data_IF_225249760485
#
_entry.id   IF_225249760485
#
_cell.length_a   1.000
_cell.length_b   1.000
_cell.length_c   1.000
_cell.angle_alpha   90.00
_cell.angle_beta   90.00
_cell.angle_gamma   90.00
#
_symmetry.space_group_name_H-M   'P 1'
#
loop_
_entity.id
_entity.type
_entity.pdbx_description
1 polymer ?
#
# COMPACT_ATOMS: atom_id res chain seq x y z
N UNK A 1 16.87 -44.13 6.99
CA UNK A 1 15.20 -43.98 7.48
C UNK A 1 14.81 -42.91 6.81
N UNK A 2 15.07 -42.82 5.72
CA UNK A 2 14.85 -41.58 4.70
C UNK A 2 13.45 -41.36 4.58
N UNK A 3 13.45 -39.92 4.72
CA UNK A 3 11.78 -39.84 4.65
C UNK A 3 12.24 -38.41 3.54
N UNK A 4 11.60 -38.56 1.91
CA UNK A 4 11.56 -38.17 1.07
C UNK A 4 10.87 -37.10 1.12
N UNK A 5 11.08 -35.94 0.93
CA UNK A 5 10.41 -34.78 0.66
C UNK A 5 10.50 -34.65 -0.48
N UNK A 6 8.86 -35.04 -1.06
CA UNK A 6 8.39 -35.53 -2.91
C UNK A 6 8.13 -33.75 -2.25
N UNK A 7 8.71 -32.83 -2.68
CA UNK A 7 8.25 -31.42 -3.52
C UNK A 7 6.93 -32.19 -4.66
N UNK A 8 5.80 -31.82 -4.48
CA UNK A 8 4.79 -32.08 -5.16
C UNK A 8 4.94 -30.61 -6.52
N UNK A 9 4.67 -30.82 -7.54
CA UNK A 9 4.68 -29.96 -8.26
C UNK A 9 3.49 -28.76 -8.39
N UNK A 10 3.57 -27.81 -8.14
CA UNK A 10 2.96 -26.78 -7.98
C UNK A 10 2.11 -26.35 -9.46
N UNK A 11 0.64 -27.21 -9.82
CA UNK A 11 -0.09 -27.11 -10.73
C UNK A 11 -0.79 -25.99 -10.67
N UNK A 12 -0.53 -24.72 -11.79
CA UNK A 12 -1.10 -23.46 -11.45
C UNK A 12 -2.63 -23.27 -11.96
N UNK A 13 -3.30 -24.60 -12.37
CA UNK A 13 -4.62 -24.28 -12.77
C UNK A 13 -5.89 -24.36 -12.35
N UNK A 14 -5.84 -24.21 -10.80
CA UNK A 14 -7.00 -23.96 -9.83
C UNK A 14 -7.08 -22.78 -9.39
N UNK A 15 -7.25 -21.52 -9.43
CA UNK A 15 -7.83 -19.90 -9.08
C UNK A 15 -8.90 -20.35 -8.68
N UNK A 16 -9.15 -20.96 -7.21
CA UNK A 16 -10.98 -21.13 -6.61
C UNK A 16 -10.89 -19.27 -6.59
N UNK A 17 -12.57 -18.93 -7.38
CA UNK A 17 -12.87 -18.12 -7.36
C UNK A 17 -13.95 -18.51 -5.97
N UNK A 18 -13.12 -17.03 -5.13
CA UNK A 18 -14.31 -17.08 -3.31
C UNK A 18 -15.38 -17.14 -3.47
N UNK A 19 -16.00 -17.55 -2.56
CA UNK A 19 -17.63 -17.80 -2.16
C UNK A 19 -18.17 -16.18 -1.45
N UNK A 20 -18.92 -15.30 -1.96
CA UNK A 20 -19.35 -14.45 -1.59
C UNK A 20 -20.93 -14.62 -0.85
N UNK A 21 -21.24 -14.46 0.02
CA UNK A 21 -21.62 -14.67 1.40
C UNK A 21 -22.44 -13.86 2.15
N UNK A 22 -23.37 -13.87 2.66
CA UNK A 22 -24.26 -12.96 3.24
C UNK A 22 -24.20 -13.19 4.66
N UNK A 23 -23.93 -12.03 5.78
CA UNK A 23 -23.70 -12.16 7.06
C UNK A 23 -25.52 -12.40 7.27
N UNK A 24 -25.90 -13.29 8.92
CA UNK A 24 -26.87 -13.41 8.99
C UNK A 24 -27.43 -12.81 9.92
N UNK A 25 -26.74 -12.04 10.77
CA UNK A 25 -26.42 -10.48 11.76
C UNK A 25 -26.61 -9.50 10.74
N UNK A 26 -26.24 -9.09 9.89
CA UNK A 26 -26.10 -7.83 9.00
C UNK A 26 -26.41 -7.79 7.78
N UNK A 27 -27.12 -9.29 7.10
CA UNK A 27 -27.80 -8.61 5.66
C UNK A 27 -26.37 -8.87 4.49
N UNK A 28 -25.18 -8.44 5.54
CA UNK A 28 -24.53 -7.87 4.44
C UNK A 28 -23.90 -8.31 3.67
N UNK A 29 -22.99 -8.32 2.23
CA UNK A 29 -22.78 -9.21 1.53
C UNK A 29 -20.93 -9.13 1.84
N UNK A 30 -20.41 -10.38 1.97
CA UNK A 30 -18.57 -10.43 2.62
C UNK A 30 -18.46 -11.58 1.93
N UNK A 31 -17.00 -11.45 1.45
CA UNK A 31 -15.94 -12.74 0.36
C UNK A 31 -15.25 -13.19 1.53
N UNK A 32 -15.29 -14.59 1.14
CA UNK A 32 -14.83 -15.86 1.81
C UNK A 32 -13.84 -16.60 1.02
N UNK A 33 -12.52 -16.52 0.88
CA UNK A 33 -12.02 -17.02 0.36
C UNK A 33 -11.77 -19.01 0.32
N UNK A 34 -12.17 -19.47 -0.83
CA UNK A 34 -12.54 -20.82 -1.13
C UNK A 34 -11.22 -21.75 -0.91
N UNK A 35 -10.61 -21.63 0.44
CA UNK A 35 -9.36 -22.28 0.52
C UNK A 35 -9.83 -23.43 1.61
N UNK A 36 -8.98 -24.63 1.49
CA UNK A 36 -9.46 -25.80 2.47
C UNK A 36 -8.73 -25.02 4.01
N UNK A 37 -9.51 -26.03 4.60
CA UNK A 37 -9.51 -25.21 6.38
C UNK A 37 -8.00 -25.63 6.96
N UNK A 38 -7.25 -26.44 6.23
CA UNK A 38 -6.12 -26.50 6.97
C UNK A 38 -5.09 -25.78 6.51
N UNK A 39 -5.62 -24.89 5.14
CA UNK A 39 -4.52 -23.57 4.95
C UNK A 39 -5.52 -22.08 5.18
N UNK A 40 -6.26 -22.60 6.49
CA UNK A 40 -7.14 -21.14 6.85
C UNK A 40 -6.64 -20.82 8.09
N UNK A 41 -6.22 -19.61 8.18
CA UNK A 41 -5.86 -18.79 9.73
C UNK A 41 -7.02 -19.12 10.75
N UNK A 42 -6.51 -19.22 11.58
CA UNK A 42 -7.53 -19.61 13.05
C UNK A 42 -7.07 -18.88 13.96
N UNK A 43 -8.16 -18.42 15.13
CA UNK A 43 -7.87 -17.24 16.30
C UNK A 43 -7.20 -18.45 17.13
N UNK A 44 -5.79 -18.18 17.51
CA UNK A 44 -5.01 -18.62 18.31
C UNK A 44 -3.46 -19.16 17.88
N UNK A 45 -3.83 -19.14 16.70
CA UNK A 45 -2.74 -19.99 15.76
C UNK A 45 -1.38 -19.52 16.20
N UNK A 46 -0.58 -20.15 16.51
CA UNK A 46 1.16 -19.53 17.00
C UNK A 46 2.24 -20.27 16.15
N UNK A 47 3.04 -19.43 15.80
CA UNK A 47 4.17 -20.43 14.84
C UNK A 47 5.36 -19.37 15.90
N UNK A 48 6.71 -19.91 15.14
CA UNK A 48 7.81 -20.66 15.41
C UNK A 48 8.50 -19.29 15.43
N UNK A 49 8.24 -18.69 14.19
CA UNK A 49 9.05 -17.79 13.79
C UNK A 49 7.98 -16.72 12.79
N UNK A 50 8.23 -15.46 12.38
CA UNK A 50 7.52 -14.28 11.56
C UNK A 50 7.82 -14.72 10.31
N UNK A 51 9.27 -15.66 9.98
CA UNK A 51 9.42 -16.30 8.53
C UNK A 51 8.16 -17.22 8.46
N UNK A 52 8.20 -18.19 9.27
CA UNK A 52 6.90 -19.27 8.95
C UNK A 52 5.71 -18.61 9.15
N UNK A 53 5.43 -17.64 10.00
CA UNK A 53 3.92 -17.05 9.78
C UNK A 53 3.45 -16.36 8.71
N UNK A 54 4.36 -15.62 8.05
CA UNK A 54 4.82 -14.83 6.84
C UNK A 54 4.53 -15.95 5.71
N UNK A 55 5.29 -16.97 5.46
CA UNK A 55 4.62 -18.20 4.61
C UNK A 55 3.37 -19.00 4.54
N UNK A 56 2.87 -19.52 5.69
CA UNK A 56 1.81 -19.29 5.86
C UNK A 56 0.69 -18.73 5.52
N UNK A 57 0.57 -17.16 5.89
CA UNK A 57 0.04 -16.21 5.44
C UNK A 57 0.27 -15.83 3.62
N UNK A 58 1.48 -16.03 3.31
CA UNK A 58 1.28 -15.74 1.59
C UNK A 58 1.10 -16.96 0.94
N UNK A 59 0.68 -18.63 1.54
CA UNK A 59 0.39 -19.39 1.03
C UNK A 59 -1.04 -19.48 1.10
N UNK A 60 -2.01 -19.06 1.93
CA UNK A 60 -3.24 -18.58 2.07
C UNK A 60 -3.61 -17.54 1.32
N UNK A 61 -3.22 -16.52 1.34
CA UNK A 61 -3.32 -15.46 0.23
C UNK A 61 -3.33 -16.03 -1.05
N UNK A 62 -2.34 -16.67 -1.75
CA UNK A 62 -2.09 -17.45 -2.72
C UNK A 62 -3.22 -18.17 -3.59
N UNK A 63 -3.74 -19.17 -2.52
CA UNK A 63 -4.97 -20.01 -2.35
C UNK A 63 -6.28 -19.35 -2.74
N UNK A 64 -6.41 -18.21 -1.97
CA UNK A 64 -7.79 -17.29 -1.85
C UNK A 64 -7.92 -16.84 -2.83
N UNK A 65 -6.52 -16.58 -3.91
CA UNK A 65 -6.59 -15.69 -4.86
C UNK A 65 -6.16 -14.37 -4.83
N UNK A 66 -5.35 -13.96 -3.80
CA UNK A 66 -4.96 -12.99 -3.69
C UNK A 66 -3.36 -13.00 -3.19
N UNK A 67 -2.85 -11.65 -2.88
CA UNK A 67 -1.64 -11.69 -1.71
C UNK A 67 -1.72 -10.87 -0.93
N UNK A 68 -0.68 -11.41 0.00
CA UNK A 68 -0.02 -10.96 1.04
C UNK A 68 0.92 -10.25 1.02
N UNK A 69 0.87 -9.33 1.52
CA UNK A 69 2.35 -8.78 2.04
C UNK A 69 2.77 -8.73 3.70
N UNK A 70 4.33 -8.20 3.75
CA UNK A 70 4.59 -8.40 4.73
C UNK A 70 4.76 -6.80 5.25
N UNK A 71 4.21 -6.69 6.22
CA UNK A 71 3.94 -4.65 6.56
C UNK A 71 5.21 -4.91 7.88
N UNK A 72 5.51 -3.47 7.49
CA UNK A 72 6.82 -2.76 8.07
C UNK A 72 7.94 -3.45 8.51
N UNK A 73 8.19 -4.49 7.93
CA UNK A 73 9.71 -4.31 7.53
C UNK A 73 10.45 -4.30 6.08
N UNK A 74 11.32 -3.47 6.24
CA UNK A 74 11.45 -2.86 4.58
C UNK A 74 11.59 -4.32 3.92
N UNK A 75 10.44 -4.32 2.93
CA UNK A 75 9.71 -4.82 1.96
C UNK A 75 11.30 -5.07 0.97
N UNK A 76 12.31 -6.41 1.10
CA UNK A 76 13.07 -6.43 0.54
C UNK A 76 12.48 -7.44 -1.27
N UNK A 77 11.41 -7.37 -0.98
CA UNK A 77 10.56 -8.26 -1.77
C UNK A 77 10.27 -6.92 -2.92
N UNK A 78 10.62 -5.97 -2.59
CA UNK A 78 10.10 -4.62 -3.67
C UNK A 78 10.77 -5.37 -5.14
N UNK A 79 12.26 -6.10 -4.39
CA UNK A 79 13.17 -6.66 -5.47
C UNK A 79 12.29 -8.00 -6.12
N UNK A 80 10.90 -8.21 -5.77
CA UNK A 80 10.28 -10.05 -6.70
C UNK A 80 10.30 -10.18 -8.13
N UNK A 81 11.10 -9.38 -8.90
CA UNK A 81 11.44 -9.37 -9.98
C UNK A 81 12.96 -9.54 -10.47
N UNK A 82 13.63 -9.66 -9.37
CA UNK A 82 15.44 -9.59 -10.06
C UNK A 82 15.51 -11.41 -9.34
N UNK A 83 16.81 -11.70 -10.12
CA UNK A 83 17.29 -12.90 -9.87
C UNK A 83 17.60 -13.38 -8.60
N UNK A 84 17.58 -14.47 -8.40
CA UNK A 84 17.52 -15.26 -6.96
C UNK A 84 18.89 -15.19 -6.10
N UNK A 85 19.66 -14.92 -7.09
CA UNK A 85 21.30 -14.77 -6.56
C UNK A 85 21.16 -13.24 -5.91
N UNK A 86 20.76 -12.12 -6.97
CA UNK A 86 20.42 -10.92 -6.41
C UNK A 86 19.98 -10.66 -5.23
N UNK A 87 18.41 -11.35 -5.21
CA UNK A 87 18.05 -11.19 -3.71
C UNK A 87 18.68 -10.99 -2.61
N UNK A 88 19.81 -12.49 -2.56
CA UNK A 88 20.60 -12.83 -1.38
C UNK A 88 21.46 -12.14 -1.29
N UNK A 89 22.54 -11.16 -2.30
CA UNK A 89 23.18 -10.39 -2.11
C UNK A 89 22.58 -9.31 -1.65
N UNK A 90 21.18 -8.95 -1.89
CA UNK A 90 20.74 -7.67 -1.03
C UNK A 90 20.45 -8.13 0.27
N UNK A 91 19.89 -9.33 0.49
CA UNK A 91 19.33 -9.45 2.22
C UNK A 91 20.34 -9.61 2.75
N UNK A 92 21.59 -10.05 2.42
CA UNK A 92 23.11 -10.03 3.22
C UNK A 92 23.53 -8.66 3.22
N UNK A 93 23.74 -8.05 2.49
CA UNK A 93 23.97 -6.56 2.89
C UNK A 93 23.37 -5.89 3.77
N UNK A 94 21.68 -5.79 3.63
CA UNK A 94 21.09 -5.36 4.64
C UNK A 94 21.54 -5.80 6.16
N UNK A 95 21.25 -7.37 6.11
CA UNK A 95 21.23 -7.99 7.38
C UNK A 95 22.88 -7.15 7.91
N UNK A 96 23.99 -7.37 7.21
CA UNK A 96 25.16 -6.85 7.80
C UNK A 96 25.35 -5.43 8.20
N UNK A 97 24.26 -4.68 7.60
CA UNK A 97 24.33 -3.30 7.64
C UNK A 97 23.69 -2.82 8.97
N UNK A 98 22.77 -3.58 9.38
CA UNK A 98 21.91 -4.14 11.04
C UNK A 98 22.79 -4.72 11.86
N UNK A 99 23.37 -5.65 11.47
CA UNK A 99 24.38 -5.95 12.55
C UNK A 99 25.62 -4.92 13.17
N UNK A 100 26.29 -4.30 11.85
CA UNK A 100 27.23 -3.22 12.15
C UNK A 100 26.64 -2.12 13.04
N UNK A 101 25.58 -1.54 13.00
CA UNK A 101 24.84 -0.56 13.72
C UNK A 101 24.38 -0.80 15.05
N UNK A 102 23.87 -2.00 15.16
CA UNK A 102 23.71 -2.78 16.16
C UNK A 102 24.57 -2.67 17.15
N UNK A 103 25.96 -3.05 16.74
CA UNK A 103 27.34 -3.26 17.92
C UNK A 103 28.12 -2.30 17.86
N UNK A 104 27.96 -1.31 17.07
CA UNK A 104 28.90 -0.04 17.25
C UNK A 104 27.91 1.42 17.64
N UNK A 105 26.44 0.89 18.26
CA UNK A 105 25.67 2.18 18.69
C UNK A 105 26.44 2.73 19.95
N UNK A 106 26.94 2.09 20.54
CA UNK A 106 27.75 2.85 21.88
C UNK A 106 28.58 3.15 21.80
N UNK A 107 29.39 3.23 20.55
CA UNK A 107 30.90 3.44 20.44
C UNK A 107 30.62 4.87 18.78
N UNK A 108 30.56 6.06 19.45
CA UNK A 108 29.79 6.81 18.23
C UNK A 108 30.69 7.51 17.66
N UNK A 109 32.12 7.17 17.98
CA UNK A 109 32.75 7.87 16.69
C UNK A 109 33.08 6.62 15.85
N UNK A 110 33.39 5.28 15.98
CA UNK A 110 33.50 4.02 15.11
C UNK A 110 32.18 4.39 14.08
N UNK A 111 30.62 4.84 14.77
CA UNK A 111 29.93 4.66 14.39
C UNK A 111 29.91 5.84 13.03
N UNK A 112 30.53 6.82 13.58
CA UNK A 112 30.69 8.21 12.15
C UNK A 112 31.10 7.43 11.01
N UNK A 113 32.50 6.95 11.58
CA UNK A 113 33.21 6.48 10.07
C UNK A 113 32.30 5.46 9.97
N UNK A 114 31.71 4.26 10.19
CA UNK A 114 31.27 3.70 9.38
C UNK A 114 29.75 4.55 8.45
N UNK A 115 29.43 6.10 8.64
CA UNK A 115 28.36 6.64 8.27
C UNK A 115 29.28 7.07 6.79
N UNK A 116 30.59 7.15 7.48
CA UNK A 116 31.29 8.16 5.98
C UNK A 116 31.33 7.30 5.23
N UNK A 117 32.00 6.07 5.47
CA UNK A 117 32.20 5.21 4.49
C UNK A 117 31.07 4.69 3.58
N UNK A 118 29.45 5.02 4.17
CA UNK A 118 28.65 4.95 3.53
C UNK A 118 28.27 5.78 2.36
N UNK A 119 28.59 7.23 2.98
CA UNK A 119 28.60 8.45 1.84
C UNK A 119 29.80 8.45 1.19
N UNK A 120 30.97 7.93 0.95
CA UNK A 120 31.83 7.85 0.23
C UNK A 120 31.38 6.43 -0.83
N UNK A 121 31.10 5.64 -0.32
CA UNK A 121 30.61 4.61 -1.19
C UNK A 121 29.38 5.13 -1.80
N UNK A 122 28.44 6.05 -1.77
CA UNK A 122 27.05 6.36 -2.46
C UNK A 122 27.75 7.52 -3.29
N UNK A 123 28.60 8.43 -3.29
CA UNK A 123 29.70 9.31 -3.77
C UNK A 123 30.17 8.83 -4.97
N UNK A 124 30.70 7.33 -5.00
CA UNK A 124 31.26 6.88 -5.70
C UNK A 124 30.24 6.18 -7.15
N UNK A 125 29.69 6.00 -5.92
CA UNK A 125 28.36 5.05 -6.82
C UNK A 125 27.77 5.91 -7.99
N UNK A 126 27.51 7.33 -7.51
CA UNK A 126 26.60 8.46 -8.18
C UNK A 126 27.61 8.83 -8.93
N UNK A 127 28.89 9.03 -8.86
CA UNK A 127 30.22 9.32 -10.23
C UNK A 127 29.88 8.06 -11.17
N UNK A 128 29.60 7.03 -11.20
CA UNK A 128 29.72 5.66 -11.84
C UNK A 128 28.69 5.40 -12.68
N UNK A 129 27.45 6.09 -12.22
CA UNK A 129 25.98 6.08 -12.77
C UNK A 129 25.22 7.33 -13.21
N UNK A 130 26.08 8.33 -13.53
CA UNK A 130 26.24 10.02 -13.83
C UNK A 130 24.97 9.97 -15.31
N UNK A 131 25.63 8.49 -16.23
CA UNK A 131 24.72 8.51 -17.42
C UNK A 131 24.02 7.59 -17.64
N UNK A 132 23.55 6.65 -16.53
CA UNK A 132 22.55 5.33 -16.27
C UNK A 132 21.24 5.91 -16.43
N UNK A 133 19.83 5.82 -16.92
CA UNK A 133 18.94 6.15 -16.78
C UNK A 133 18.77 5.85 -15.30
N UNK A 134 18.30 6.65 -14.74
CA UNK A 134 17.69 6.55 -12.84
C UNK A 134 16.67 5.66 -13.50
N UNK A 135 16.75 4.11 -12.75
CA UNK A 135 15.33 3.20 -12.61
C UNK A 135 14.30 3.96 -12.20
N UNK A 136 13.69 4.57 -12.25
CA UNK A 136 12.37 5.44 -11.49
C UNK A 136 11.52 3.89 -11.48
N UNK A 137 11.10 3.88 -9.99
CA UNK A 137 10.51 2.60 -10.09
C UNK A 137 8.72 2.60 -11.34
N UNK A 138 8.70 3.54 -12.15
CA UNK A 138 7.40 3.69 -12.95
C UNK A 138 8.05 2.95 -14.43
N UNK A 139 9.69 3.24 -14.38
CA UNK A 139 10.48 2.77 -15.69
C UNK A 139 10.07 0.94 -15.88
N UNK A 140 10.39 0.53 -14.22
CA UNK A 140 10.38 -0.70 -13.88
C UNK A 140 9.06 -1.71 -15.04
N UNK A 141 7.76 -1.07 -14.20
CA UNK A 141 6.63 -0.99 -14.65
C UNK A 141 6.41 -1.06 -15.72
N UNK A 142 6.67 -0.46 -16.93
CA UNK A 142 6.50 0.09 -18.11
C UNK A 142 7.30 -1.40 -18.46
N UNK A 143 8.34 -1.84 -18.58
CA UNK A 143 9.65 -2.86 -18.97
C UNK A 143 8.68 -4.13 -19.08
N UNK A 144 7.59 -4.68 -17.91
CA UNK A 144 6.86 -5.47 -17.39
C UNK A 144 5.86 -5.56 -18.39
N UNK A 145 5.33 -4.61 -19.23
CA UNK A 145 4.18 -4.28 -20.26
C UNK A 145 4.99 -4.63 -21.73
N UNK A 146 4.66 -6.39 -22.32
CA UNK A 146 4.68 -6.39 -23.34
C UNK A 146 4.27 -4.95 -24.29
N UNK A 147 5.45 -5.01 -25.61
CA UNK A 147 4.63 -3.85 -26.68
C UNK A 147 3.37 -4.79 -26.85
N UNK A 148 2.45 -3.77 -26.83
CA UNK A 148 0.81 -4.68 -27.80
C UNK A 148 1.23 -3.88 -28.77
N UNK A 149 1.88 -4.70 -29.18
CA UNK A 149 1.97 -4.33 -31.01
C UNK A 149 1.04 -5.13 -32.25
N UNK A 150 0.39 -6.26 -31.59
CA UNK A 150 -0.55 -7.16 -31.62
C UNK A 150 -1.95 -7.09 -30.78
N UNK A 151 -2.63 -6.40 -30.45
CA UNK A 151 -3.53 -6.88 -29.54
C UNK A 151 -5.14 -6.39 -30.20
N UNK A 152 -5.49 -7.55 -31.28
CA UNK A 152 -6.83 -7.01 -31.56
C UNK A 152 -8.04 -6.28 -30.89
N UNK A 153 -8.24 -6.03 -31.76
CA UNK A 153 -9.29 -4.55 -30.60
C UNK A 153 -10.35 -5.49 -30.00
N UNK A 154 -10.16 -6.56 -29.27
CA UNK A 154 -11.54 -7.06 -28.61
C UNK A 154 -11.89 -6.72 -27.63
N UNK A 155 -12.83 -5.70 -27.40
CA UNK A 155 -13.66 -4.70 -26.62
C UNK A 155 -13.60 -6.11 -25.28
N UNK A 156 -12.61 -5.83 -23.90
CA UNK A 156 -12.71 -6.26 -22.90
C UNK A 156 -13.91 -5.70 -22.37
N UNK A 157 -15.23 -6.11 -22.06
CA UNK A 157 -16.29 -5.44 -21.80
C UNK A 157 -16.20 -5.53 -19.95
N UNK A 158 -15.63 -4.18 -19.23
CA UNK A 158 -15.88 -4.28 -17.93
C UNK A 158 -16.78 -5.04 -17.54
N UNK A 159 -16.73 -5.55 -16.64
CA UNK A 159 -17.99 -6.43 -15.50
C UNK A 159 -18.77 -4.81 -15.23
N UNK A 160 -19.73 -4.87 -15.64
CA UNK A 160 -20.63 -4.06 -15.06
C UNK A 160 -21.65 -4.19 -13.82
N UNK A 161 -21.12 -3.04 -12.65
CA UNK A 161 -22.02 -2.96 -11.63
C UNK A 161 -20.54 -3.15 -10.54
N UNK A 162 -19.20 -3.06 -10.92
CA UNK A 162 -18.37 -3.46 -9.64
C UNK A 162 -18.15 -1.73 -9.32
N UNK A 163 -18.18 -1.79 -7.96
CA UNK A 163 -17.47 -0.85 -7.42
C UNK A 163 -16.21 -0.99 -6.79
N UNK A 164 -15.32 -0.38 -7.71
CA UNK A 164 -14.07 -0.41 -6.88
C UNK A 164 -13.65 0.76 -5.77
N UNK A 165 -13.00 0.46 -4.97
CA UNK A 165 -12.74 1.19 -3.84
C UNK A 165 -12.31 2.59 -4.46
N UNK A 166 -13.12 3.69 -4.16
CA UNK A 166 -12.94 4.67 -4.45
C UNK A 166 -14.26 5.70 -5.36
N UNK A 167 -14.73 4.47 -6.03
CA UNK A 167 -15.78 4.92 -6.69
C UNK A 167 -17.14 5.12 -6.10
N UNK A 168 -16.96 5.32 -4.78
CA UNK A 168 -18.09 5.87 -3.65
C UNK A 168 -17.74 7.67 -4.37
N UNK A 169 -19.08 7.97 -4.33
CA UNK A 169 -19.13 9.91 -4.38
C UNK A 169 -18.01 10.45 -3.51
N UNK A 170 -17.59 10.97 -3.89
CA UNK A 170 -16.40 11.75 -3.33
C UNK A 170 -16.36 12.37 -2.12
N UNK A 171 -17.84 12.48 -1.49
CA UNK A 171 -18.09 12.47 0.00
C UNK A 171 -18.19 11.48 0.48
N UNK A 172 -17.17 12.48 1.70
CA UNK A 172 -16.65 11.85 2.76
C UNK A 172 -17.87 10.89 3.39
N UNK A 173 -18.09 9.87 4.19
CA UNK A 173 -19.52 9.66 5.53
C UNK A 173 -19.17 10.37 6.04
N UNK A 174 -20.31 11.35 5.89
CA UNK A 174 -21.05 12.46 7.11
C UNK A 174 -21.40 12.15 8.26
N UNK A 175 -21.00 12.41 9.70
CA UNK A 175 -21.21 12.36 11.18
C UNK A 175 -22.84 12.33 11.45
N UNK A 176 -23.40 11.82 12.02
CA UNK A 176 -24.96 11.83 12.74
C UNK A 176 -24.79 13.32 13.16
N UNK A 177 -24.26 14.07 13.71
CA UNK A 177 -23.84 15.69 13.88
C UNK A 177 -24.29 16.04 12.60
N UNK A 178 -23.01 15.73 11.74
CA UNK A 178 -22.87 16.78 10.45
C UNK A 178 -24.33 16.27 9.28
N UNK A 179 -24.84 15.25 9.27
CA UNK A 179 -26.64 15.10 8.64
C UNK A 179 -27.27 16.02 9.58
N UNK A 180 -26.99 16.30 10.60
CA UNK A 180 -28.04 16.93 11.59
C UNK A 180 -28.16 18.41 10.97
N UNK A 181 -26.55 19.11 11.04
CA UNK A 181 -26.13 20.33 10.57
C UNK A 181 -27.02 20.66 8.93
N UNK A 182 -26.70 19.31 8.14
CA UNK A 182 -26.85 19.81 6.99
C UNK A 182 -28.52 19.95 7.04
N UNK A 183 -29.21 19.01 7.49
CA UNK A 183 -30.89 19.18 7.08
C UNK A 183 -31.50 20.49 7.79
N UNK A 184 -30.60 20.97 8.82
CA UNK A 184 -31.07 22.81 9.28
C UNK A 184 -31.22 23.71 8.41
N UNK A 185 -30.91 23.19 7.07
CA UNK A 185 -29.80 24.36 6.35
C UNK A 185 -28.56 25.22 6.35
N UNK A 186 -28.20 26.13 5.53
CA UNK A 186 -27.10 26.90 5.97
C UNK A 186 -27.38 28.04 6.77
N UNK A 187 -27.78 28.23 8.39
CA UNK A 187 -27.50 29.75 7.97
C UNK A 187 -27.32 30.60 7.71
N UNK A 188 -27.65 31.83 7.50
CA UNK A 188 -27.76 32.66 7.07
C UNK A 188 -26.64 33.72 7.69
N UNK A 189 -25.71 34.15 6.89
CA UNK A 189 -24.26 35.04 7.67
C UNK A 189 -24.68 36.32 7.61
N UNK A 190 -25.16 36.53 9.09
CA UNK A 190 -25.51 38.17 9.44
C UNK A 190 -23.83 39.15 9.60
N UNK A 191 -24.23 40.44 9.38
CA UNK A 191 -22.89 40.86 9.46
C UNK A 191 -22.69 41.28 11.14
N UNK A 192 -21.51 40.77 11.96
CA UNK A 192 -20.95 41.34 13.38
C UNK A 192 -21.58 42.39 13.50
N UNK A 193 -21.70 43.70 12.58
CA UNK A 193 -21.49 45.37 13.14
C UNK A 193 -22.78 45.67 13.00
N UNK A 194 -24.32 45.78 11.76
CA UNK A 194 -24.91 45.89 11.81
C UNK A 194 -26.16 44.94 11.71
N UNK A 195 -25.87 43.64 11.53
CA UNK A 195 -27.08 42.69 11.77
C UNK A 195 -27.51 42.17 10.58
N UNK A 196 -27.42 43.51 9.22
CA UNK A 196 -27.89 43.00 8.17
C UNK A 196 -26.83 41.60 7.61
N UNK A 197 -27.55 41.09 6.86
CA UNK A 197 -26.95 40.03 5.41
C UNK A 197 -26.50 40.30 4.46
N UNK A 198 -26.03 39.91 3.86
CA UNK A 198 -25.12 39.61 2.36
C UNK A 198 -23.94 40.80 1.97
N UNK A 199 -23.33 40.85 3.41
CA UNK A 199 -21.65 41.34 3.69
C UNK A 199 -21.62 41.00 4.87
N UNK A 200 -19.99 40.98 5.19
CA UNK A 200 -19.49 41.15 6.25
C UNK A 200 -19.09 42.17 7.07
N UNK A 201 -18.24 42.51 8.21
CA UNK A 201 -17.37 43.52 8.64
C UNK A 201 -16.90 43.76 8.03
N UNK A 202 -16.17 43.00 7.44
CA UNK A 202 -14.88 44.16 6.26
C UNK A 202 -15.63 44.63 5.73
N UNK A 203 -16.70 44.35 5.30
CA UNK A 203 -17.37 45.04 3.76
C UNK A 203 -18.79 45.77 4.23
N UNK A 204 -18.75 46.08 5.53
CA UNK A 204 -20.07 46.57 5.94
C UNK A 204 -19.89 47.91 5.66
N UNK A 205 -21.44 48.63 4.90
CA UNK A 205 -21.41 50.45 4.51
C UNK A 205 -21.50 50.99 5.59
N UNK A 206 -21.95 50.06 6.71
CA UNK A 206 -21.86 51.36 8.37
C UNK A 206 -20.57 51.60 8.83
N UNK A 207 -19.33 50.51 8.22
CA UNK A 207 -18.02 50.99 8.25
C UNK A 207 -17.59 51.75 7.54
N UNK A 208 -18.06 52.71 6.45
CA UNK A 208 -17.71 53.50 5.53
C UNK A 208 -15.81 53.61 5.43
N UNK A 209 -15.68 53.03 4.41
CA UNK A 209 -14.09 53.06 3.67
C UNK A 209 -14.61 53.83 2.17
N UNK A 210 -14.28 55.29 1.97
CA UNK A 210 -14.57 55.50 0.96
C UNK A 210 -13.96 54.77 -0.13
N UNK A 211 -14.64 54.61 -1.14
CA UNK A 211 -13.73 53.87 -2.20
C UNK A 211 -12.54 54.82 -2.61
N UNK A 212 -11.38 53.81 -3.19
CA UNK A 212 -10.20 54.83 -3.66
C UNK A 212 -11.03 55.18 -5.38
N UNK A 213 -11.31 55.87 -5.83
CA UNK A 213 -11.11 56.44 -7.13
C UNK A 213 -9.71 56.52 -7.92
#
# INVERSE_FOLDING_TARGET
MDVDRECEDFQVDQLCVGLERISPTSGKRFYKPDVPNSCKPHEGMVFDSIDHAFEFYQSYAIKGGFTARRGSQICYDILSGIDPEGNKVVRDIMSSSEYIVNKLLKDMDKLTIFRDTLQEIMDKTDVETRGLPVVKQKGIVASFVPSQNDISTENVRVPSGIRNKGSGSHKRFKSKREQAISRMGKRSRFCHNCGQSGHDRRTCPALGRPGKG
#
